data_IF_844130023931
#
_entry.id   IF_844130023931
#
_cell.length_a   1.000
_cell.length_b   1.000
_cell.length_c   1.000
_cell.angle_alpha   90.00
_cell.angle_beta   90.00
_cell.angle_gamma   90.00
#
_symmetry.space_group_name_H-M   'P 1'
#
loop_
_entity.id
_entity.type
_entity.pdbx_description
1 polymer ?
#
# COMPACT_ATOMS: atom_id res chain seq x y z
N UNK A 1 -6.17 -14.65 14.46
CA UNK A 1 -5.60 -12.81 14.48
C UNK A 1 -5.25 -13.17 12.63
N UNK A 2 -5.41 -11.92 12.19
CA UNK A 2 -4.90 -11.43 10.64
C UNK A 2 -4.08 -10.54 10.99
N UNK A 3 -3.42 -10.59 10.53
CA UNK A 3 -2.01 -9.60 10.30
C UNK A 3 -1.65 -8.94 8.85
N UNK A 4 -2.47 -8.22 8.24
CA UNK A 4 -2.31 -7.81 6.75
C UNK A 4 -1.10 -6.63 6.59
N UNK A 5 -0.79 -7.16 5.59
CA UNK A 5 0.07 -5.86 4.99
C UNK A 5 -0.77 -4.28 4.47
N UNK A 6 0.18 -4.06 3.35
CA UNK A 6 -0.46 -3.56 2.45
C UNK A 6 -1.87 -3.43 2.07
N UNK A 7 -2.65 -2.85 2.28
CA UNK A 7 -4.55 -3.17 1.37
C UNK A 7 -4.63 -2.49 0.69
N UNK A 8 -4.77 -3.04 -0.52
CA UNK A 8 -5.26 -2.19 -1.84
C UNK A 8 -6.33 -2.69 -2.09
N UNK A 9 -7.29 -1.61 -2.71
CA UNK A 9 -8.72 -2.24 -3.67
C UNK A 9 -8.96 -0.23 -4.30
N UNK A 10 -9.87 -0.21 -4.82
CA UNK A 10 -10.28 0.52 -5.47
C UNK A 10 -11.09 1.64 -4.83
N UNK A 11 -11.72 1.11 -3.61
CA UNK A 11 -12.18 1.99 -2.51
C UNK A 11 -11.10 2.39 -1.02
N UNK A 12 -10.09 2.14 -1.38
CA UNK A 12 -9.41 2.54 -0.13
C UNK A 12 -8.23 3.88 -0.07
N UNK A 13 -8.54 4.51 0.80
CA UNK A 13 -7.71 5.67 1.13
C UNK A 13 -6.23 5.91 0.51
N UNK A 14 -5.73 4.31 0.70
CA UNK A 14 -4.46 4.92 0.22
C UNK A 14 -4.18 4.54 -1.34
N UNK A 15 -5.10 3.78 -2.17
CA UNK A 15 -5.49 4.05 -3.40
C UNK A 15 -5.64 5.60 -3.96
N UNK A 16 -6.49 5.25 -3.18
CA UNK A 16 -7.19 7.07 -3.45
C UNK A 16 -6.09 8.39 -3.19
N UNK A 17 -5.27 8.09 -2.19
CA UNK A 17 -4.21 9.07 -1.94
C UNK A 17 -3.11 9.03 -3.61
N UNK A 18 -2.67 7.24 -4.01
CA UNK A 18 -1.70 7.13 -4.83
C UNK A 18 -2.53 7.55 -6.26
N UNK A 19 -3.30 7.00 -6.43
CA UNK A 19 -3.93 8.00 -7.49
C UNK A 19 -3.64 9.36 -7.92
N UNK A 20 -4.30 10.13 -6.50
CA UNK A 20 -4.32 11.73 -6.62
C UNK A 20 -2.59 11.81 -6.81
N UNK A 21 -1.24 11.01 -6.06
CA UNK A 21 -0.33 11.37 -6.54
C UNK A 21 0.25 11.43 -8.05
N UNK A 22 -0.89 10.04 -8.19
CA UNK A 22 -0.11 9.97 -9.97
C UNK A 22 -0.69 10.91 -10.75
N UNK A 23 -2.10 11.63 -10.51
CA UNK A 23 -2.28 12.54 -11.92
C UNK A 23 -1.92 13.80 -11.41
N UNK A 24 -0.46 14.34 -10.69
CA UNK A 24 -0.40 15.49 -10.02
C UNK A 24 -0.92 16.23 -9.50
N UNK A 25 -1.69 15.55 -8.48
CA UNK A 25 -2.42 16.40 -7.44
C UNK A 25 -1.28 16.99 -6.62
N UNK A 26 -1.96 18.21 -6.24
CA UNK A 26 -0.41 19.35 -5.63
C UNK A 26 -0.04 19.49 -6.91
N UNK A 27 -0.11 19.82 -8.37
CA UNK A 27 0.38 20.22 -9.29
C UNK A 27 2.11 20.15 -9.42
N UNK A 28 2.60 19.14 -8.94
CA UNK A 28 3.94 18.63 -8.84
C UNK A 28 4.21 17.81 -9.99
N UNK A 29 5.33 17.92 -10.73
CA UNK A 29 6.03 17.75 -11.51
C UNK A 29 6.32 15.84 -11.72
N UNK A 30 6.73 15.98 -10.48
CA UNK A 30 7.52 14.29 -9.75
C UNK A 30 6.51 13.60 -8.38
N UNK A 31 6.76 12.42 -8.27
CA UNK A 31 6.17 11.59 -6.95
C UNK A 31 7.49 11.86 -5.58
N UNK A 32 6.91 12.43 -4.36
CA UNK A 32 7.81 11.91 -3.79
C UNK A 32 7.84 11.11 -2.98
N UNK A 33 8.80 10.52 -2.61
CA UNK A 33 9.10 9.29 -1.36
C UNK A 33 9.98 8.71 -0.18
N UNK A 34 9.69 8.74 0.56
CA UNK A 34 10.35 8.61 1.75
C UNK A 34 12.17 7.46 1.53
N UNK A 35 13.09 8.31 1.90
CA UNK A 35 14.52 7.63 1.45
C UNK A 35 14.59 7.07 1.07
N UNK A 36 15.58 5.63 0.56
CA UNK A 36 15.83 4.86 -0.08
C UNK A 36 14.88 4.42 -1.37
N UNK A 37 13.43 3.88 -0.89
CA UNK A 37 12.29 3.89 -1.61
C UNK A 37 12.90 1.95 -1.60
N UNK A 38 13.68 1.13 -1.11
CA UNK A 38 14.37 -0.18 -1.21
C UNK A 38 13.54 -0.78 0.24
N UNK A 39 12.49 -0.26 0.59
CA UNK A 39 12.03 -1.74 1.66
C UNK A 39 11.02 -2.26 0.70
N UNK A 40 10.91 -3.16 1.09
CA UNK A 40 9.50 -4.06 0.84
C UNK A 40 8.67 -4.04 1.03
N UNK A 41 7.61 -4.23 0.21
CA UNK A 41 6.46 -4.30 0.27
C UNK A 41 5.28 -5.44 -0.68
N UNK A 42 4.83 -6.00 0.29
CA UNK A 42 3.80 -7.22 -0.44
C UNK A 42 2.11 -6.58 -0.25
N UNK A 43 1.54 -6.07 -0.93
CA UNK A 43 0.24 -5.17 -1.03
C UNK A 43 -0.29 -7.08 -1.59
N UNK A 44 -1.90 -6.67 -0.31
CA UNK A 44 -2.87 -7.76 -0.42
C UNK A 44 -3.97 -7.23 -1.10
N UNK A 45 -4.88 -7.87 -1.43
CA UNK A 45 -5.95 -7.69 -2.02
C UNK A 45 -6.85 -7.53 -0.72
N UNK A 46 -7.81 -6.22 -0.59
CA UNK A 46 -8.92 -5.92 1.01
C UNK A 46 -9.97 -6.82 -0.03
N UNK A 47 -10.31 -7.60 -0.93
CA UNK A 47 -11.16 -8.88 -0.99
C UNK A 47 -10.81 -9.70 -0.60
N UNK A 48 -9.32 -10.10 -0.68
CA UNK A 48 -9.02 -11.51 -0.43
C UNK A 48 -8.63 -11.79 1.15
N UNK A 49 -8.60 -10.12 1.92
CA UNK A 49 -8.63 -10.38 3.24
C UNK A 49 -9.79 -10.40 3.77
N UNK A 50 -11.44 -9.71 3.40
CA UNK A 50 -12.17 -10.39 3.23
C UNK A 50 -12.76 -11.63 2.99
N UNK A 51 -12.36 -12.40 2.25
CA UNK A 51 -12.42 -13.49 1.95
C UNK A 51 -12.03 -14.50 3.13
N UNK A 52 -10.65 -14.32 3.33
CA UNK A 52 -9.93 -15.03 4.53
C UNK A 52 -10.76 -14.81 5.72
N UNK A 53 -10.86 -13.73 6.28
CA UNK A 53 -12.11 -12.78 7.13
C UNK A 53 -13.37 -14.32 7.11
N UNK A 54 -13.95 -14.02 6.15
CA UNK A 54 -15.26 -14.59 6.01
C UNK A 54 -14.93 -16.48 6.36
N UNK A 55 -14.14 -16.97 5.89
CA UNK A 55 -13.59 -17.95 5.35
C UNK A 55 -13.36 -18.96 6.77
N UNK A 56 -13.06 -18.17 7.75
CA UNK A 56 -12.63 -18.01 8.97
C UNK A 56 -13.44 -18.59 10.29
N UNK A 57 -14.59 -18.15 9.57
CA UNK A 57 -15.91 -18.33 10.32
C UNK A 57 -16.65 -19.70 10.55
N UNK A 58 -16.09 -20.85 9.17
CA UNK A 58 -16.29 -22.08 9.13
C UNK A 58 -14.97 -22.62 9.06
N UNK A 59 -13.85 -22.59 9.80
CA UNK A 59 -12.78 -23.30 9.74
C UNK A 59 -12.67 -23.70 11.37
N UNK A 60 -12.70 -24.31 11.77
CA UNK A 60 -12.18 -24.72 13.39
C UNK A 60 -10.74 -25.02 13.45
N UNK A 61 -9.97 -25.06 12.61
CA UNK A 61 -8.32 -25.63 12.66
C UNK A 61 -8.08 -23.97 12.40
N UNK A 62 -8.20 -22.72 12.50
CA UNK A 62 -8.48 -21.53 12.82
C UNK A 62 -7.76 -20.89 13.90
N UNK A 63 -8.97 -21.43 14.70
CA UNK A 63 -9.47 -21.19 16.19
C UNK A 63 -7.79 -20.82 16.81
N UNK A 64 -7.66 -19.88 17.22
CA UNK A 64 -6.07 -19.58 18.29
C UNK A 64 -5.01 -19.38 17.39
N UNK A 65 -4.89 -19.76 15.67
CA UNK A 65 -3.95 -19.01 15.16
C UNK A 65 -3.96 -17.70 14.80
N UNK A 66 -2.73 -17.31 14.27
CA UNK A 66 -2.47 -15.87 13.81
C UNK A 66 -1.85 -16.36 12.01
N UNK A 67 -2.15 -15.55 11.06
CA UNK A 67 -2.21 -15.63 10.16
C UNK A 67 -1.67 -13.79 9.43
N UNK A 68 -0.55 -13.85 8.18
CA UNK A 68 -0.03 -12.43 8.00
C UNK A 68 -0.73 -12.70 6.76
N UNK A 69 -1.04 -11.81 5.95
CA UNK A 69 -1.94 -11.60 5.04
C UNK A 69 -0.76 -10.43 4.02
N UNK A 70 -0.30 -11.44 2.61
CA UNK A 70 0.49 -10.88 1.93
C UNK A 70 0.05 -11.05 0.61
N UNK A 71 -0.13 -9.65 -0.80
CA UNK A 71 0.01 -10.01 -2.07
C UNK A 71 0.82 -11.36 -2.62
N UNK A 72 1.10 -12.59 -3.54
CA UNK A 72 2.30 -13.17 -4.25
C UNK A 72 3.61 -13.10 -4.41
N UNK A 73 3.46 -11.54 -4.83
CA UNK A 73 4.24 -10.64 -5.56
C UNK A 73 5.02 -9.60 -4.16
N UNK A 74 6.00 -9.56 -3.98
CA UNK A 74 6.83 -8.65 -3.06
C UNK A 74 7.53 -7.72 -4.14
N UNK A 75 7.16 -6.03 -3.87
CA UNK A 75 8.00 -4.44 -4.29
C UNK A 75 8.22 -4.07 -3.65
N UNK A 76 9.63 -3.56 -4.17
CA UNK A 76 10.27 -2.38 -3.48
C UNK A 76 8.63 -1.01 -3.51
N UNK A 77 9.06 -0.05 -2.62
CA UNK A 77 8.37 1.31 -2.82
C UNK A 77 8.40 2.03 -4.02
N UNK A 78 9.80 1.79 -4.55
CA UNK A 78 10.22 1.99 -6.07
C UNK A 78 8.95 1.51 -7.48
N UNK A 79 9.03 0.61 -6.80
CA UNK A 79 8.61 -0.41 -8.02
C UNK A 79 7.09 -0.61 -8.14
N UNK A 80 6.53 -0.62 -6.37
CA UNK A 80 5.18 0.09 -6.33
C UNK A 80 4.50 1.15 -6.62
N UNK A 81 5.26 2.51 -6.99
CA UNK A 81 5.30 3.60 -7.25
C UNK A 81 4.88 3.38 -9.13
N UNK A 82 6.50 3.03 -9.75
CA UNK A 82 6.07 2.74 -11.11
C UNK A 82 4.75 1.86 -11.44
N UNK A 83 4.38 0.93 -11.02
CA UNK A 83 2.93 -0.12 -11.14
C UNK A 83 1.79 1.08 -10.67
N UNK A 84 1.71 1.95 -10.32
CA UNK A 84 0.51 2.56 -9.79
C UNK A 84 0.97 3.54 -10.91
N UNK A 85 1.63 4.24 -11.58
CA UNK A 85 1.85 5.34 -12.22
C UNK A 85 1.76 5.01 -13.66
N UNK A 86 1.95 3.52 -14.05
CA UNK A 86 1.80 2.96 -15.49
C UNK A 86 0.36 2.70 -15.68
N UNK A 87 -0.42 1.63 -14.62
CA UNK A 87 -2.07 1.47 -14.29
C UNK A 87 -2.88 2.65 -14.29
N UNK A 88 -2.75 3.91 -13.68
CA UNK A 88 -3.55 5.09 -13.85
C UNK A 88 -3.09 5.97 -14.41
N UNK A 89 -2.18 6.15 -14.99
CA UNK A 89 -1.90 7.55 -15.97
C UNK A 89 -1.21 7.02 -17.35
N UNK A 90 -1.06 5.80 -17.45
CA UNK A 90 -0.38 5.28 -18.58
C UNK A 90 1.57 5.00 -19.17
N UNK A 91 1.98 5.82 -18.28
CA UNK A 91 2.91 6.30 -18.08
C UNK A 91 4.30 6.13 -16.48
N UNK A 92 5.36 6.26 -16.59
CA UNK A 92 5.87 6.22 -15.07
C UNK A 92 6.31 7.80 -15.22
N UNK A 93 6.27 8.31 -13.98
CA UNK A 93 6.16 9.42 -13.34
C UNK A 93 7.77 9.49 -12.67
N UNK A 94 8.50 10.81 -12.74
CA UNK A 94 9.51 11.14 -12.06
C UNK A 94 9.86 11.25 -10.40
N UNK A 95 10.05 10.25 -10.03
CA UNK A 95 10.30 9.85 -8.64
C UNK A 95 11.69 10.98 -7.77
N UNK A 96 11.21 11.46 -6.65
CA UNK A 96 12.09 12.30 -5.25
C UNK A 96 12.36 11.49 -4.52
N UNK A 97 13.42 11.13 -4.03
CA UNK A 97 13.53 10.69 -2.84
C UNK A 97 13.86 12.11 -1.98
N UNK A 98 12.96 11.73 -0.68
CA UNK A 98 12.87 12.20 0.64
C UNK A 98 13.27 12.46 1.66
N UNK A 99 14.95 12.65 1.99
CA UNK A 99 15.42 11.90 3.06
C UNK A 99 14.35 11.47 4.38
N UNK A 100 14.32 10.38 5.17
CA UNK A 100 13.52 10.42 5.99
C UNK A 100 13.47 11.08 7.60
N UNK A 101 14.82 11.43 7.86
CA UNK A 101 14.70 12.86 8.98
C UNK A 101 14.04 13.79 8.65
N UNK A 102 14.06 14.49 7.36
CA UNK A 102 13.44 15.27 7.07
C UNK A 102 11.83 15.39 6.90
N UNK A 103 11.73 14.22 6.25
CA UNK A 103 10.29 13.95 6.15
C UNK A 103 10.15 13.39 7.79
N UNK A 104 10.40 13.29 8.76
CA UNK A 104 10.16 12.98 9.83
C UNK A 104 9.58 14.39 10.67
N UNK A 105 10.48 15.32 10.72
CA UNK A 105 10.54 16.41 10.90
C UNK A 105 9.29 16.90 10.31
N UNK A 106 9.27 17.29 8.92
CA UNK A 106 7.93 17.80 8.81
C UNK A 106 6.84 17.33 9.23
N UNK A 107 6.85 16.07 9.15
CA UNK A 107 5.44 15.20 9.84
C UNK A 107 5.33 15.75 11.10
N UNK A 108 6.25 16.04 12.16
CA UNK A 108 6.09 16.44 13.17
C UNK A 108 5.96 18.17 13.98
N UNK A 109 6.08 18.76 12.54
CA UNK A 109 5.87 20.25 12.95
C UNK A 109 5.33 20.97 11.46
N UNK A 110 5.47 20.56 10.89
CA UNK A 110 4.54 21.01 9.13
C UNK A 110 3.59 20.81 8.65
N UNK A 111 3.06 19.71 8.57
CA UNK A 111 2.36 18.58 8.32
C UNK A 111 0.62 18.55 8.98
N UNK A 112 1.07 18.93 10.56
CA UNK A 112 0.06 18.91 11.39
C UNK A 112 -0.37 20.85 11.43
N UNK A 113 -0.01 21.41 10.96
CA UNK A 113 -0.28 22.90 10.72
C UNK A 113 -0.85 23.05 9.58
N UNK A 114 -0.18 22.51 8.17
CA UNK A 114 -0.91 22.36 6.71
C UNK A 114 -2.30 22.27 6.73
N UNK A 115 -2.73 23.11 6.29
CA UNK A 115 -4.64 23.14 6.26
C UNK A 115 -4.68 21.70 4.81
N UNK A 116 -5.68 21.06 5.69
CA UNK A 116 -6.21 19.82 4.48
C UNK A 116 -6.32 20.27 2.92
N UNK A 117 -6.88 21.39 2.67
CA UNK A 117 -6.85 22.16 1.07
C UNK A 117 -5.32 22.18 0.59
N UNK A 118 -4.84 22.20 1.47
CA UNK A 118 -3.16 22.61 0.89
C UNK A 118 -2.22 20.59 0.61
N UNK A 119 -2.71 19.96 1.99
CA UNK A 119 -2.37 18.72 1.81
C UNK A 119 -3.25 17.64 2.42
N UNK A 120 -3.97 17.29 0.87
CA UNK A 120 -5.49 16.42 1.36
C UNK A 120 -4.82 15.37 2.39
N UNK A 121 -3.69 14.65 1.58
CA UNK A 121 -2.87 13.34 2.34
C UNK A 121 -2.02 13.80 3.64
N UNK A 122 -2.13 13.92 4.65
CA UNK A 122 -1.16 14.22 5.65
C UNK A 122 -0.54 12.86 5.93
N UNK A 123 0.65 12.57 6.65
CA UNK A 123 1.66 11.73 7.17
C UNK A 123 1.98 12.04 8.41
N UNK A 124 2.43 11.12 9.05
CA UNK A 124 2.98 10.92 10.45
C UNK A 124 4.42 10.23 10.52
N UNK A 125 4.90 10.49 11.82
CA UNK A 125 6.18 9.83 11.60
C UNK A 125 6.15 8.73 11.85
N UNK A 126 5.42 7.89 12.21
CA UNK A 126 4.75 6.29 12.44
C UNK A 126 5.19 6.06 10.90
N UNK A 127 4.08 6.59 9.70
CA UNK A 127 4.20 6.13 8.41
C UNK A 127 5.04 6.50 7.73
N UNK A 128 5.92 7.49 8.31
CA UNK A 128 7.74 7.59 7.53
C UNK A 128 8.58 6.63 8.00
N UNK A 129 8.54 6.33 9.38
CA UNK A 129 9.58 4.92 10.00
C UNK A 129 8.76 3.45 9.56
N UNK A 130 7.59 2.97 9.08
CA UNK A 130 6.68 2.12 8.12
C UNK A 130 7.62 2.02 6.92
N UNK A 131 7.58 3.22 6.00
CA UNK A 131 7.88 2.95 4.46
C UNK A 131 9.60 2.74 4.35
N UNK A 132 10.04 2.60 5.65
CA UNK A 132 11.63 2.55 5.82
C UNK A 132 11.95 0.85 6.18
N UNK A 133 11.05 0.17 6.77
CA UNK A 133 11.06 -1.54 6.87
C UNK A 133 10.03 -2.09 5.94
N UNK A 134 10.66 -3.49 5.81
CA UNK A 134 10.47 -4.53 4.92
C UNK A 134 8.70 -4.77 5.52
N UNK A 135 7.93 -4.68 4.83
CA UNK A 135 6.62 -4.94 5.24
C UNK A 135 6.22 -6.06 3.91
N UNK A 136 6.78 -7.33 4.27
CA UNK A 136 6.74 -8.70 3.72
C UNK A 136 6.40 -9.73 4.75
N UNK A 137 6.07 -11.13 3.88
CA UNK A 137 5.31 -11.95 5.36
C UNK A 137 5.74 -13.92 4.38
N UNK A 138 5.44 -14.52 5.46
CA UNK A 138 4.82 -15.54 4.47
C UNK A 138 3.84 -16.19 4.49
N UNK A 139 2.89 -16.11 2.80
CA UNK A 139 1.60 -16.61 3.03
C UNK A 139 1.15 -17.69 2.90
N UNK A 140 2.28 -18.77 2.61
CA UNK A 140 2.03 -20.12 3.05
C UNK A 140 1.27 -20.23 3.91
N UNK A 141 0.98 -19.99 5.58
CA UNK A 141 -0.22 -20.55 6.37
C UNK A 141 -1.28 -20.26 5.42
N UNK A 142 -1.87 -19.07 5.11
CA UNK A 142 -3.00 -18.83 4.64
C UNK A 142 -3.60 -19.54 3.33
N UNK A 143 -2.69 -19.63 2.31
CA UNK A 143 -2.92 -20.70 1.12
C UNK A 143 -3.12 -21.60 1.51
N UNK A 144 -2.98 -22.60 2.70
CA UNK A 144 -2.87 -23.89 3.11
C UNK A 144 -3.95 -24.02 3.56
N UNK A 145 -4.66 -23.28 4.63
CA UNK A 145 -5.34 -23.37 5.99
C UNK A 145 -7.21 -23.16 5.23
N UNK A 146 -6.49 -22.01 4.16
CA UNK A 146 -7.61 -21.59 3.62
C UNK A 146 -8.22 -22.13 2.29
N UNK A 147 -7.32 -22.83 1.70
CA UNK A 147 -7.26 -23.03 0.43
C UNK A 147 -7.27 -21.70 -1.00
N UNK A 148 -6.73 -20.77 -0.64
CA UNK A 148 -7.02 -19.63 -1.09
C UNK A 148 -5.74 -19.45 -2.55
N UNK A 149 -5.84 -19.02 -3.36
CA UNK A 149 -4.69 -18.57 -4.21
C UNK A 149 -5.24 -16.64 -4.26
N UNK A 150 -3.91 -16.15 -3.33
CA UNK A 150 -4.04 -14.52 -2.95
C UNK A 150 -3.95 -14.27 -4.80
N UNK A 151 -4.89 -12.80 -5.12
CA UNK A 151 -4.67 -12.65 -6.17
C UNK A 151 -3.18 -11.21 -6.20
N UNK A 152 -3.01 -11.00 -7.55
CA UNK A 152 -1.98 -10.45 -8.10
C UNK A 152 -2.34 -9.07 -8.18
N UNK A 153 -1.33 -8.05 -7.09
CA UNK A 153 -1.44 -7.06 -7.21
C UNK A 153 -1.23 -6.23 -8.63
N UNK A 154 -0.11 -6.33 -9.36
CA UNK A 154 -0.31 -6.02 -10.65
C UNK A 154 -1.67 -5.93 -11.25
N UNK A 155 -2.40 -6.93 -11.52
CA UNK A 155 -3.74 -7.86 -11.99
C UNK A 155 -4.67 -7.35 -12.34
N UNK A 156 -4.52 -7.16 -10.18
CA UNK A 156 -6.21 -6.60 -9.44
C UNK A 156 -6.37 -4.84 -10.10
N UNK A 157 -4.94 -4.34 -9.96
CA UNK A 157 -4.24 -2.95 -10.41
C UNK A 157 -5.00 -2.16 -11.45
N UNK A 158 -4.67 -3.20 -12.77
CA UNK A 158 -5.04 -3.09 -13.89
C UNK A 158 -6.45 -3.50 -14.39
N UNK A 159 -7.24 -4.18 -13.64
CA UNK A 159 -8.42 -4.09 -13.54
C UNK A 159 -9.39 -3.44 -13.03
N UNK A 160 -9.14 -2.87 -12.00
CA UNK A 160 -9.48 -1.45 -11.41
C UNK A 160 -9.26 0.16 -11.52
N UNK A 161 -7.89 0.70 -11.90
CA UNK A 161 -7.12 1.68 -12.18
C UNK A 161 -7.94 2.64 -12.51
N UNK A 162 -9.00 2.41 -13.78
CA UNK A 162 -9.78 3.20 -14.37
C UNK A 162 -10.89 3.45 -13.84
N UNK A 163 -11.50 2.38 -12.78
CA UNK A 163 -12.53 2.85 -11.62
C UNK A 163 -12.52 3.61 -10.38
N UNK A 164 -11.76 3.72 -10.20
CA UNK A 164 -11.24 4.44 -9.15
C UNK A 164 -11.81 5.93 -8.89
N UNK A 165 -12.47 6.35 -7.89
CA UNK A 165 -13.13 8.15 -7.85
C UNK A 165 -12.09 8.42 -7.63
#
# INVERSE_FOLDING_TARGET
VFRPSLIHGPEGDFMRMMKSFCMGGLRQPVMPYFGSGNARIQPVSAGDVATCFVAALSKPETVGKAYDLGGPTQYTWREFYDICAEAIVGHRRAKVPVPAFLAKLMARTVVPLTPSFLMPHKFNVEQVQMSQEDSVCDIGPVQRDFGLTLRDFRQELAAYAGRMP
#
